data_IF_217980459303
#
_entry.id   IF_217980459303
#
_cell.length_a   1.000
_cell.length_b   1.000
_cell.length_c   1.000
_cell.angle_alpha   90.00
_cell.angle_beta   90.00
_cell.angle_gamma   90.00
#
_symmetry.space_group_name_H-M   'P 1'
#
loop_
_entity.id
_entity.type
_entity.pdbx_description
1 polymer ?
#
# COMPACT_ATOMS: atom_id res chain seq x y z
N UNK A 1 -45.10 -21.43 1.18
CA UNK A 1 -43.80 -21.31 2.11
C UNK A 1 -42.51 -20.91 2.19
N UNK A 2 -41.51 -19.69 3.04
CA UNK A 2 -40.88 -18.58 2.39
C UNK A 2 -39.41 -19.28 2.31
N UNK A 3 -39.22 -19.06 1.24
CA UNK A 3 -37.40 -18.84 1.26
C UNK A 3 -36.81 -18.09 2.15
N UNK A 4 -36.12 -18.41 2.81
CA UNK A 4 -35.04 -17.96 4.03
C UNK A 4 -34.32 -16.94 3.52
N UNK A 5 -34.79 -15.21 3.11
CA UNK A 5 -33.44 -15.33 2.66
C UNK A 5 -32.21 -14.51 3.81
N UNK A 6 -31.62 -15.05 3.29
CA UNK A 6 -29.80 -15.32 3.63
C UNK A 6 -29.41 -14.07 3.92
N UNK A 7 -29.08 -13.51 5.23
CA UNK A 7 -28.70 -11.92 5.20
C UNK A 7 -27.00 -12.16 4.70
N UNK A 8 -27.19 -11.17 3.37
CA UNK A 8 -25.54 -11.16 2.79
C UNK A 8 -24.57 -10.48 3.63
N UNK A 9 -23.52 -11.02 3.89
CA UNK A 9 -22.52 -10.66 4.83
C UNK A 9 -22.02 -9.17 4.25
N UNK A 10 -22.14 -8.40 5.37
CA UNK A 10 -22.08 -7.09 4.76
C UNK A 10 -20.60 -6.56 4.15
N UNK A 11 -20.73 -6.12 3.21
CA UNK A 11 -19.54 -5.52 2.21
C UNK A 11 -18.70 -5.15 3.12
N UNK A 12 -17.35 -6.06 2.80
CA UNK A 12 -16.18 -5.79 3.62
C UNK A 12 -15.88 -4.33 2.79
N UNK A 13 -15.34 -3.35 3.68
CA UNK A 13 -14.99 -1.95 3.07
C UNK A 13 -13.62 -2.49 2.38
N UNK A 14 -13.68 -2.01 1.26
CA UNK A 14 -12.14 -2.19 0.52
C UNK A 14 -11.43 -1.06 1.09
N UNK A 15 -11.33 -0.25 1.92
CA UNK A 15 -10.21 0.40 2.74
C UNK A 15 -10.60 0.31 4.07
N UNK A 16 -9.73 1.28 4.61
CA UNK A 16 -9.62 1.23 6.21
C UNK A 16 -8.61 2.11 6.86
N UNK A 17 -9.92 3.15 7.43
CA UNK A 17 -9.01 4.45 7.79
C UNK A 17 -7.59 4.25 8.88
N UNK A 18 -6.82 5.06 8.94
CA UNK A 18 -5.98 4.44 10.04
C UNK A 18 -6.30 5.46 11.61
N UNK A 19 -6.67 4.26 12.39
CA UNK A 19 -6.72 5.42 14.23
C UNK A 19 -5.23 4.86 14.45
N UNK A 20 -5.04 5.54 15.79
CA UNK A 20 -4.08 5.65 16.62
C UNK A 20 -3.16 4.24 16.64
N UNK A 21 -4.04 3.24 17.14
CA UNK A 21 -4.31 1.95 17.32
C UNK A 21 -3.19 1.28 15.65
N UNK A 22 -4.13 1.33 14.98
CA UNK A 22 -3.66 1.21 13.21
C UNK A 22 -2.50 1.84 13.10
N UNK A 23 -1.85 2.87 13.17
CA UNK A 23 -0.75 3.83 12.62
C UNK A 23 0.44 3.16 13.48
N UNK A 24 0.60 2.60 14.78
CA UNK A 24 1.07 2.21 16.00
C UNK A 24 1.18 0.43 15.39
N UNK A 25 0.33 -0.06 14.83
CA UNK A 25 0.59 -1.43 14.54
C UNK A 25 1.16 -1.37 13.00
N UNK A 26 1.20 -0.05 12.01
CA UNK A 26 2.02 -0.59 10.64
C UNK A 26 3.05 0.35 10.72
N UNK A 27 3.67 1.03 11.97
CA UNK A 27 5.05 1.29 12.51
C UNK A 27 5.94 0.86 12.15
N UNK A 28 5.99 -0.34 11.46
CA UNK A 28 7.22 -1.52 11.73
C UNK A 28 7.45 -1.72 9.95
N UNK A 29 8.40 -2.16 9.70
CA UNK A 29 8.60 -1.91 8.39
C UNK A 29 7.95 -3.15 7.98
N UNK A 30 8.25 -4.59 8.47
CA UNK A 30 8.13 -5.85 8.54
C UNK A 30 6.58 -6.12 8.34
N UNK A 31 5.36 -5.36 9.22
CA UNK A 31 4.41 -5.05 9.06
C UNK A 31 3.88 -4.70 8.11
N UNK A 32 4.41 -3.67 7.21
CA UNK A 32 3.92 -2.80 6.00
C UNK A 32 3.94 -3.46 4.45
N UNK A 33 5.18 -4.76 4.87
CA UNK A 33 5.43 -5.76 3.77
C UNK A 33 4.90 -6.28 3.49
N UNK A 34 4.54 -7.14 5.00
CA UNK A 34 3.63 -8.32 5.07
C UNK A 34 1.70 -7.95 4.41
N UNK A 35 1.44 -6.76 5.29
CA UNK A 35 0.27 -6.70 4.44
C UNK A 35 0.04 -5.96 3.21
N UNK A 36 1.26 -5.28 2.31
CA UNK A 36 1.52 -5.24 0.93
C UNK A 36 1.39 -6.55 0.27
N UNK A 37 2.32 -7.56 0.39
CA UNK A 37 2.58 -8.86 0.15
C UNK A 37 1.25 -9.60 0.02
N UNK A 38 0.43 -10.02 1.35
CA UNK A 38 -1.12 -10.05 1.12
C UNK A 38 -1.91 -9.56 0.06
N UNK A 39 -1.71 -7.88 0.14
CA UNK A 39 -2.82 -7.27 -1.08
C UNK A 39 -2.10 -7.38 -2.63
N UNK A 40 -1.25 -7.87 -2.46
CA UNK A 40 -0.19 -8.24 -3.56
C UNK A 40 -0.71 -9.81 -4.33
N UNK A 41 0.00 -10.58 -3.79
CA UNK A 41 -0.30 -12.01 -3.99
C UNK A 41 -1.24 -12.72 -3.36
N UNK A 42 -2.40 -12.02 -2.72
CA UNK A 42 -3.51 -12.79 -2.21
C UNK A 42 -3.09 -13.30 -0.82
N UNK A 43 -3.76 -14.29 -0.33
CA UNK A 43 -3.87 -15.21 0.51
C UNK A 43 -2.31 -15.85 0.92
N UNK A 44 -1.90 -16.06 2.00
CA UNK A 44 -0.65 -16.70 2.00
C UNK A 44 0.11 -17.26 3.86
N UNK A 45 0.81 -17.91 3.48
CA UNK A 45 1.04 -18.30 5.10
C UNK A 45 2.03 -18.10 5.32
N UNK A 46 2.37 -17.93 7.14
CA UNK A 46 4.08 -16.88 7.47
C UNK A 46 4.95 -17.56 7.33
N UNK A 47 5.05 -18.67 6.53
CA UNK A 47 6.42 -19.78 6.20
C UNK A 47 6.68 -18.74 4.65
N UNK A 48 5.71 -18.94 4.25
CA UNK A 48 5.92 -18.45 2.67
C UNK A 48 6.26 -16.92 2.30
N UNK A 49 5.53 -16.32 3.43
CA UNK A 49 5.46 -15.00 3.71
C UNK A 49 7.00 -14.51 4.02
N UNK A 50 7.66 -15.60 5.26
CA UNK A 50 9.20 -15.38 5.94
C UNK A 50 10.09 -15.55 4.66
N UNK A 51 9.99 -16.47 3.88
CA UNK A 51 10.81 -16.66 2.86
C UNK A 51 11.09 -15.71 1.49
N UNK A 52 10.04 -14.75 1.46
CA UNK A 52 9.36 -13.94 0.66
C UNK A 52 10.33 -12.32 0.88
N UNK A 53 9.84 -12.07 2.40
CA UNK A 53 10.43 -11.08 3.35
C UNK A 53 12.05 -11.36 3.92
N UNK A 54 12.87 -12.20 3.64
CA UNK A 54 14.06 -12.82 4.24
C UNK A 54 14.08 -12.40 6.03
N UNK A 55 12.85 -13.09 6.12
CA UNK A 55 12.74 -13.00 7.82
C UNK A 55 12.47 -14.87 8.24
N UNK A 56 12.21 -14.73 9.59
CA UNK A 56 12.05 -16.49 10.02
C UNK A 56 10.26 -16.46 10.16
N UNK A 57 10.20 -17.48 10.26
CA UNK A 57 8.31 -17.83 10.13
C UNK A 57 7.84 -17.68 11.17
N UNK A 58 8.89 -17.56 12.44
CA UNK A 58 7.78 -16.93 14.11
C UNK A 58 8.37 -15.88 13.65
N UNK A 59 9.23 -15.00 12.94
CA UNK A 59 8.86 -13.35 13.27
C UNK A 59 7.46 -13.15 12.14
N UNK A 60 7.11 -13.60 11.02
CA UNK A 60 6.39 -13.33 9.83
C UNK A 60 5.03 -13.49 10.85
N UNK A 61 5.10 -14.71 11.61
CA UNK A 61 3.83 -15.33 12.27
C UNK A 61 3.29 -14.30 13.69
N UNK A 62 4.51 -13.63 14.57
CA UNK A 62 4.43 -12.82 15.14
C UNK A 62 4.14 -11.54 14.64
N UNK A 63 4.23 -10.95 13.54
CA UNK A 63 3.67 -9.41 12.88
C UNK A 63 2.47 -9.59 12.37
N UNK A 64 2.28 -11.11 11.99
CA UNK A 64 0.96 -11.14 11.54
C UNK A 64 -0.20 -11.09 12.49
N UNK A 65 -0.31 -11.56 13.82
CA UNK A 65 -1.14 -11.95 14.76
C UNK A 65 -1.23 -10.37 14.79
N UNK A 66 -0.13 -9.46 15.24
CA UNK A 66 -0.24 -8.02 15.49
C UNK A 66 -1.10 -7.14 14.26
N UNK A 67 -0.56 -6.93 13.06
CA UNK A 67 -1.59 -6.79 11.81
C UNK A 67 -3.17 -7.40 12.25
N UNK A 68 -3.30 -9.06 12.61
CA UNK A 68 -4.72 -9.34 12.69
C UNK A 68 -5.36 -8.60 14.08
N UNK A 69 -4.90 -8.63 15.45
CA UNK A 69 -5.44 -7.35 16.53
C UNK A 69 -5.64 -6.33 16.24
N UNK A 70 -4.99 -5.75 15.05
CA UNK A 70 -4.97 -4.46 14.68
C UNK A 70 -6.78 -4.57 12.88
N UNK A 71 -6.94 -5.57 12.57
CA UNK A 71 -7.81 -5.34 11.47
C UNK A 71 -7.45 -5.16 10.26
N UNK A 72 -5.64 -6.01 9.94
CA UNK A 72 -5.59 -5.56 8.77
C UNK A 72 -5.36 -6.74 8.03
N UNK A 73 -5.46 -7.89 8.60
CA UNK A 73 -5.21 -9.31 8.24
C UNK A 73 -6.42 -10.33 9.05
N UNK A 74 -6.77 -11.20 8.14
CA UNK A 74 -7.35 -11.86 8.70
C UNK A 74 -7.14 -13.38 8.59
N UNK A 75 -7.56 -14.61 9.73
CA UNK A 75 -7.33 -16.22 8.77
C UNK A 75 -8.16 -16.24 8.14
N UNK A 76 -7.66 -17.08 6.69
CA UNK A 76 -8.51 -17.18 5.88
C UNK A 76 -8.57 -18.98 6.01
N UNK A 77 -10.07 -19.09 6.62
CA UNK A 77 -10.31 -20.51 7.48
C UNK A 77 -10.71 -21.58 6.33
N UNK A 78 -10.70 -21.18 4.99
CA UNK A 78 -11.19 -21.73 3.70
C UNK A 78 -10.38 -22.44 2.83
N UNK A 79 -8.83 -21.76 2.96
CA UNK A 79 -7.57 -22.31 3.11
C UNK A 79 -7.37 -23.06 3.92
N UNK A 80 -6.95 -22.36 5.22
CA UNK A 80 -6.48 -23.28 6.18
C UNK A 80 -6.19 -24.58 6.69
N UNK A 81 -5.94 -25.26 7.21
CA UNK A 81 -6.09 -26.61 7.96
C UNK A 81 -5.64 -26.69 9.57
N UNK A 82 -5.61 -27.66 9.91
CA UNK A 82 -4.93 -27.37 11.18
C UNK A 82 -4.03 -27.99 11.57
N UNK A 83 -2.55 -27.94 10.11
CA UNK A 83 -1.30 -27.60 10.68
C UNK A 83 -1.01 -26.39 10.33
N UNK A 84 -1.28 -25.91 9.23
CA UNK A 84 -1.04 -24.73 8.91
C UNK A 84 -2.21 -23.40 8.45
N UNK A 85 -1.88 -21.86 9.44
CA UNK A 85 -2.53 -20.90 9.43
C UNK A 85 -2.45 -20.02 8.09
N UNK A 86 -3.82 -19.78 7.47
CA UNK A 86 -3.53 -19.16 5.81
C UNK A 86 -3.96 -17.75 6.47
N UNK A 87 -3.50 -16.70 6.39
CA UNK A 87 -3.57 -15.19 6.62
C UNK A 87 -3.89 -14.06 5.05
N UNK A 88 -4.88 -13.62 5.01
CA UNK A 88 -5.44 -12.46 3.92
C UNK A 88 -5.58 -11.49 4.48
N UNK A 89 -5.46 -10.48 3.33
CA UNK A 89 -5.50 -8.46 3.72
C UNK A 89 -7.19 -8.76 4.33
N UNK A 90 -7.09 -7.81 5.37
CA UNK A 90 -8.93 -8.01 5.44
C UNK A 90 -9.31 -6.44 4.42
N UNK A 91 -8.56 -5.79 3.84
CA UNK A 91 -8.90 -4.51 3.14
C UNK A 91 -7.97 -4.43 1.84
N UNK A 92 -8.19 -4.16 1.00
CA UNK A 92 -7.38 -3.42 -0.44
C UNK A 92 -6.41 -2.55 -0.35
N UNK A 93 -7.17 -1.40 0.34
CA UNK A 93 -6.22 -0.21 0.62
C UNK A 93 -6.43 0.22 2.36
N UNK A 94 -5.21 1.01 2.38
CA UNK A 94 -5.27 1.84 3.48
C UNK A 94 -5.30 3.34 3.43
N UNK A 95 -6.04 3.99 4.14
CA UNK A 95 -6.11 5.82 4.08
C UNK A 95 -5.33 6.18 5.55
N UNK A 96 -4.74 7.40 4.89
CA UNK A 96 -4.10 7.64 6.48
C UNK A 96 -4.00 9.57 5.83
N UNK A 97 -4.76 10.24 6.79
CA UNK A 97 -4.50 11.49 7.02
C UNK A 97 -3.68 12.12 8.12
N UNK A 98 -2.38 12.31 7.38
CA UNK A 98 -1.32 13.08 8.25
C UNK A 98 -1.88 14.05 9.02
N UNK A 99 -2.26 14.75 8.97
CA UNK A 99 -2.86 15.79 9.31
C UNK A 99 -3.26 15.73 10.93
N UNK A 100 -4.29 14.89 10.90
CA UNK A 100 -5.04 14.53 11.81
C UNK A 100 -4.16 13.56 13.36
N UNK A 101 -3.02 12.92 13.07
CA UNK A 101 -2.40 12.39 13.93
C UNK A 101 -0.67 12.51 13.93
N UNK A 102 -0.36 13.84 13.05
CA UNK A 102 1.25 14.37 12.95
C UNK A 102 1.71 14.63 14.27
N UNK A 103 0.79 15.32 15.13
CA UNK A 103 1.05 16.24 16.37
C UNK A 103 0.71 15.55 17.57
N UNK A 104 -0.16 14.10 17.49
CA UNK A 104 -0.60 13.35 18.42
C UNK A 104 0.01 12.23 18.72
N UNK A 105 0.76 11.42 17.28
CA UNK A 105 1.82 10.25 17.60
C UNK A 105 2.56 10.20 16.57
N UNK A 106 3.50 11.46 17.18
CA UNK A 106 4.79 12.02 16.04
C UNK A 106 5.53 10.64 15.91
N UNK A 107 5.93 9.79 16.99
CA UNK A 107 6.83 8.85 16.46
C UNK A 107 6.73 8.04 15.90
N UNK A 108 5.31 7.50 16.38
CA UNK A 108 4.34 6.69 15.25
C UNK A 108 4.29 7.01 13.47
N UNK A 109 4.05 8.01 13.21
CA UNK A 109 3.81 8.92 12.62
C UNK A 109 5.04 8.69 11.36
N UNK A 110 6.26 9.26 12.00
CA UNK A 110 7.33 9.18 11.87
C UNK A 110 7.82 7.48 11.07
N UNK A 111 7.83 7.00 11.76
CA UNK A 111 7.78 5.22 11.99
C UNK A 111 7.10 5.10 10.88
N UNK A 112 5.96 4.99 10.58
CA UNK A 112 4.98 4.21 9.76
C UNK A 112 5.27 5.22 8.29
N UNK A 113 5.89 6.73 8.13
CA UNK A 113 6.28 6.92 7.07
C UNK A 113 7.53 6.26 6.61
N UNK A 114 8.31 6.11 7.24
CA UNK A 114 9.49 5.77 7.07
C UNK A 114 9.47 4.00 6.64
N UNK A 115 8.87 3.11 7.08
CA UNK A 115 8.01 1.78 6.72
C UNK A 115 7.50 1.70 5.66
N UNK A 116 6.72 2.85 5.05
CA UNK A 116 6.20 3.12 3.66
C UNK A 116 7.20 3.24 2.94
N UNK A 117 8.15 4.37 2.78
CA UNK A 117 9.13 4.67 2.01
C UNK A 117 9.80 3.21 1.84
N UNK A 118 10.64 2.96 2.89
CA UNK A 118 10.86 1.08 2.67
C UNK A 118 10.64 0.30 1.83
N UNK A 119 9.64 0.42 1.62
CA UNK A 119 8.53 -0.78 1.22
C UNK A 119 8.45 -0.57 -0.26
N UNK A 120 8.19 1.05 -0.39
CA UNK A 120 8.14 1.36 -1.68
C UNK A 120 9.49 1.40 -2.18
N UNK A 121 10.42 1.82 -1.84
CA UNK A 121 12.18 1.63 -2.39
C UNK A 121 11.94 0.17 -2.69
N UNK A 122 12.36 -0.47 -2.22
CA UNK A 122 11.88 -2.18 -2.20
C UNK A 122 11.24 -2.70 -3.51
N UNK A 123 10.13 -2.08 -3.54
CA UNK A 123 9.18 -2.26 -4.46
C UNK A 123 9.82 -1.40 -6.31
N UNK A 124 10.27 -0.67 -6.07
CA UNK A 124 10.93 0.03 -7.30
C UNK A 124 12.28 -0.61 -7.17
N UNK A 125 12.97 -1.09 -6.23
CA UNK A 125 14.43 -2.06 -7.22
C UNK A 125 13.70 -3.77 -7.27
N UNK A 126 12.54 -3.79 -6.86
CA UNK A 126 12.30 -5.38 -7.18
C UNK A 126 11.91 -5.27 -8.85
N UNK A 127 11.16 -3.71 -9.55
CA UNK A 127 10.92 -3.65 -10.75
C UNK A 127 11.96 -3.32 -11.56
N UNK A 128 13.04 -2.79 -11.48
CA UNK A 128 13.86 -2.24 -12.07
C UNK A 128 15.10 -3.73 -12.31
N UNK A 129 14.74 -4.35 -10.98
CA UNK A 129 15.48 -5.81 -11.48
C UNK A 129 15.09 -6.60 -12.61
N UNK A 130 13.72 -6.39 -12.49
CA UNK A 130 12.67 -7.58 -13.42
C UNK A 130 12.36 -6.65 -14.61
N UNK A 131 12.82 -5.22 -14.73
CA UNK A 131 12.81 -4.38 -15.67
C UNK A 131 13.16 -5.58 -17.74
N UNK A 132 14.19 -5.82 -17.44
CA UNK A 132 14.92 -6.35 -18.41
C UNK A 132 14.52 -7.52 -18.93
N UNK A 133 13.94 -8.44 -18.38
CA UNK A 133 12.69 -10.24 -18.44
C UNK A 133 11.29 -9.66 -18.54
N UNK A 134 10.57 -8.02 -18.86
CA UNK A 134 9.93 -7.81 -19.14
C UNK A 134 8.90 -8.37 -20.77
N UNK A 135 8.21 -8.46 -21.62
CA UNK A 135 7.81 -8.31 -22.29
C UNK A 135 7.74 -7.25 -22.72
N UNK A 136 7.88 -7.15 -24.56
CA UNK A 136 8.23 -5.66 -24.61
C UNK A 136 7.18 -4.56 -24.59
N UNK A 137 6.25 -4.77 -24.73
CA UNK A 137 4.97 -4.20 -24.54
C UNK A 137 4.50 -3.53 -23.20
N UNK A 138 4.95 -4.14 -22.11
CA UNK A 138 5.11 -4.15 -20.50
C UNK A 138 6.22 -2.96 -20.43
N UNK A 139 7.84 -3.09 -21.04
CA UNK A 139 8.84 -2.47 -21.31
C UNK A 139 8.27 -1.03 -21.88
N UNK A 140 7.42 -0.46 -22.60
CA UNK A 140 7.26 0.49 -22.87
C UNK A 140 6.37 1.75 -22.31
N UNK A 141 5.44 0.56 -21.67
CA UNK A 141 4.50 1.47 -20.64
C UNK A 141 5.38 1.90 -19.26
N UNK A 142 6.37 1.10 -19.11
CA UNK A 142 7.00 1.18 -17.86
C UNK A 142 7.71 2.99 -17.57
N UNK A 143 7.30 3.65 -16.53
CA UNK A 143 7.84 4.96 -16.46
C UNK A 143 8.50 4.93 -15.54
N UNK A 144 9.43 5.65 -15.14
CA UNK A 144 10.56 5.97 -13.84
C UNK A 144 10.70 7.58 -14.23
N UNK A 145 10.10 8.43 -14.54
CA UNK A 145 10.06 10.08 -14.34
C UNK A 145 10.17 10.84 -13.16
N UNK A 146 10.85 11.87 -13.16
CA UNK A 146 11.09 12.80 -12.07
C UNK A 146 10.58 14.42 -12.44
N UNK A 147 9.89 14.88 -12.07
CA UNK A 147 9.39 16.08 -12.02
C UNK A 147 9.88 17.34 -10.75
N UNK A 148 10.40 18.39 -11.14
CA UNK A 148 10.48 19.48 -10.26
C UNK A 148 9.05 20.19 -10.62
N UNK A 149 8.27 20.73 -9.74
CA UNK A 149 7.42 21.40 -9.93
C UNK A 149 7.38 22.77 -8.46
N UNK A 150 7.59 24.20 -9.32
CA UNK A 150 7.13 25.38 -8.53
C UNK A 150 5.68 25.09 -8.20
N UNK A 151 5.34 24.92 -6.80
CA UNK A 151 3.68 25.05 -7.04
C UNK A 151 3.79 25.78 -5.17
N UNK A 152 2.61 26.52 -4.96
CA UNK A 152 2.34 26.79 -3.83
C UNK A 152 1.48 25.19 -2.91
N UNK A 153 1.22 25.34 -1.47
CA UNK A 153 0.80 24.32 -0.52
C UNK A 153 -0.56 24.02 -1.37
N UNK A 154 -1.23 25.16 -1.70
CA UNK A 154 -2.66 25.00 -2.36
C UNK A 154 -2.44 23.94 -3.72
N UNK A 155 -2.07 24.23 -4.61
CA UNK A 155 -1.60 23.89 -5.83
C UNK A 155 -1.03 22.30 -5.26
N UNK A 156 -0.15 21.95 -4.93
CA UNK A 156 0.57 20.82 -4.34
C UNK A 156 -0.89 19.80 -3.90
N UNK A 157 -1.77 20.25 -2.94
CA UNK A 157 -2.71 19.91 -2.53
C UNK A 157 -3.93 19.12 -3.78
N UNK A 158 -4.11 20.20 -4.60
CA UNK A 158 -4.61 19.88 -5.35
C UNK A 158 -4.39 19.19 -6.65
N UNK A 159 -2.98 18.91 -7.12
CA UNK A 159 -2.36 17.76 -7.61
C UNK A 159 -2.53 16.99 -7.41
N UNK A 160 -2.11 16.26 -6.14
CA UNK A 160 -2.42 15.18 -5.41
C UNK A 160 -3.89 14.74 -5.13
N UNK A 161 -4.88 15.49 -5.39
CA UNK A 161 -6.34 15.47 -5.51
C UNK A 161 -6.59 14.79 -7.13
N UNK A 162 -6.09 15.65 -7.81
CA UNK A 162 -6.30 15.30 -9.23
C UNK A 162 -5.82 13.83 -9.72
N UNK A 163 -4.08 13.69 -9.60
CA UNK A 163 -3.40 12.48 -9.85
C UNK A 163 -4.88 11.55 -9.16
N UNK A 164 -5.02 11.31 -8.14
CA UNK A 164 -6.54 10.30 -7.13
C UNK A 164 -7.16 10.07 -7.89
N UNK A 165 -7.76 11.39 -8.05
CA UNK A 165 -8.93 10.93 -9.27
C UNK A 165 -8.74 10.63 -10.21
N UNK A 166 -7.45 10.49 -11.52
CA UNK A 166 -7.34 9.73 -12.60
C UNK A 166 -7.11 8.42 -12.16
N UNK A 167 -6.19 7.96 -10.98
CA UNK A 167 -6.20 6.58 -10.90
C UNK A 167 -7.20 5.60 -10.20
N UNK A 168 -8.17 6.60 -9.63
CA UNK A 168 -9.43 6.06 -9.50
C UNK A 168 -10.12 5.55 -10.73
N UNK A 169 -10.14 6.39 -12.04
CA UNK A 169 -10.49 5.86 -12.93
C UNK A 169 -10.34 4.31 -13.56
N UNK A 170 -9.03 4.47 -13.14
CA UNK A 170 -8.78 2.82 -13.49
C UNK A 170 -8.63 1.46 -12.88
N UNK A 171 -9.08 1.95 -11.82
CA UNK A 171 -9.27 1.00 -10.33
C UNK A 171 -10.15 -0.24 -11.29
N UNK A 172 -9.71 -1.16 -11.19
CA UNK A 172 -11.02 -2.31 -11.66
C UNK A 172 -11.33 -3.11 -10.68
N UNK A 173 -11.84 -3.87 -10.43
CA UNK A 173 -12.67 -4.82 -8.99
C UNK A 173 -12.23 -5.79 -9.32
N UNK A 174 -10.86 -6.12 -8.47
CA UNK A 174 -9.81 -7.48 -7.87
C UNK A 174 -9.71 -8.26 -9.63
N UNK A 175 -8.27 -8.61 -8.88
CA UNK A 175 -7.30 -9.69 -10.26
C UNK A 175 -8.15 -10.31 -10.53
N UNK A 176 -9.13 -11.14 -10.01
CA UNK A 176 -10.59 -12.40 -10.36
C UNK A 176 -10.81 -12.18 -11.40
N UNK A 177 -11.15 -10.82 -11.79
CA UNK A 177 -12.51 -10.04 -12.83
C UNK A 177 -11.42 -9.41 -14.01
N UNK A 178 -10.46 -9.62 -13.93
CA UNK A 178 -9.55 -8.64 -14.69
C UNK A 178 -9.54 -9.45 -16.05
N UNK A 179 -9.76 -8.55 -17.10
CA UNK A 179 -9.82 -9.36 -18.40
C UNK A 179 -8.06 -9.95 -19.22
N UNK A 180 -8.43 -11.41 -19.96
CA UNK A 180 -7.16 -12.12 -20.58
C UNK A 180 -6.67 -10.41 -20.92
N UNK A 181 -5.42 -10.93 -21.01
CA UNK A 181 -4.26 -9.96 -21.35
C UNK A 181 -3.99 -8.80 -20.83
N UNK A 182 -4.39 -8.85 -19.66
CA UNK A 182 -4.25 -7.44 -18.47
C UNK A 182 -3.08 -8.25 -17.12
N UNK A 183 -2.41 -7.48 -17.20
CA UNK A 183 -0.80 -7.60 -16.21
C UNK A 183 -1.55 -6.36 -15.08
N UNK A 184 -0.69 -6.68 -13.81
CA UNK A 184 -1.11 -5.91 -12.84
C UNK A 184 0.13 -4.96 -12.84
N UNK A 185 -0.53 -3.64 -12.67
CA UNK A 185 0.83 -2.05 -12.53
C UNK A 185 0.45 -1.59 -11.58
N UNK A 186 1.83 -1.67 -10.85
CA UNK A 186 2.14 -1.29 -9.57
C UNK A 186 2.57 0.41 -10.07
N UNK A 187 1.69 1.58 -9.29
CA UNK A 187 1.91 2.55 -9.58
C UNK A 187 2.14 3.33 -7.72
N UNK A 188 3.53 3.95 -7.68
CA UNK A 188 3.86 4.34 -6.56
C UNK A 188 3.68 6.18 -7.30
N UNK A 189 2.94 6.47 -6.11
CA UNK A 189 3.31 8.53 -5.70
C UNK A 189 3.57 8.83 -4.52
N UNK A 190 4.09 9.82 -5.37
CA UNK A 190 4.64 10.75 -4.10
C UNK A 190 4.88 12.27 -4.33
N UNK A 191 4.34 13.52 -3.45
CA UNK A 191 4.24 14.71 -3.71
C UNK A 191 5.20 14.95 -2.40
N UNK A 192 6.16 15.72 -2.46
CA UNK A 192 6.43 14.91 -1.22
C UNK A 192 7.60 16.89 -1.69
N UNK A 193 7.24 17.86 -0.40
CA UNK A 193 8.25 19.33 -0.37
C UNK A 193 9.92 18.84 -0.58
N UNK A 194 10.32 19.68 -1.31
CA UNK A 194 11.88 19.66 -1.28
C UNK A 194 12.00 20.73 -0.40
N UNK A 195 12.95 20.37 0.60
CA UNK A 195 13.30 21.01 1.89
C UNK A 195 14.79 21.61 1.10
N UNK A 196 14.53 23.52 1.47
CA UNK A 196 15.03 24.41 0.85
C UNK A 196 15.58 25.03 -0.21
N UNK A 197 14.71 24.99 -1.42
CA UNK A 197 14.40 25.80 -2.87
C UNK A 197 13.87 27.13 -2.24
N UNK A 198 14.28 28.11 -1.80
CA UNK A 198 13.51 29.07 -2.43
C UNK A 198 13.59 29.68 -3.69
N UNK A 199 12.23 29.77 -4.60
CA UNK A 199 12.55 30.45 -5.88
C UNK A 199 13.48 31.63 -6.28
N UNK A 200 14.62 31.78 -6.62
CA UNK A 200 15.47 32.39 -7.15
C UNK A 200 14.25 33.90 -7.16
N UNK A 201 14.39 35.19 -6.26
CA UNK A 201 13.80 36.35 -6.39
C UNK A 201 14.19 36.76 -7.77
N UNK A 202 13.31 37.02 -8.00
CA UNK A 202 13.41 37.60 -9.80
C UNK A 202 13.92 39.18 -8.98
N UNK A 203 15.32 39.29 -9.27
CA UNK A 203 15.72 40.54 -9.19
C UNK A 203 15.97 41.31 -10.22
N UNK A 204 14.87 42.34 -9.91
CA UNK A 204 14.04 43.26 -11.32
C UNK A 204 15.64 44.05 -11.77
N UNK A 205 15.35 44.00 -13.01
CA UNK A 205 16.23 44.01 -13.38
C UNK A 205 15.88 46.33 -13.39
N UNK A 206 16.78 46.88 -12.96
CA UNK A 206 16.81 48.16 -12.78
C UNK A 206 18.18 48.18 -13.37
#
# INVERSE_FOLDING_TARGET
MSTADRPTPPSASPSIALDAKGLRALAHPVRVQLLGALRRFGASTATALGQRLGVSSGTASYHLRQLAGAGFVVEDSERGNNRERWWRAAHIETLFDSSAYVEREPEATFLYHQAVAAAHARRMQDAVNEYATLPAEWREVSDMSDYSLWLSPEEALRLGQEVREVIARYRQAGAEKAPEGTGRVSMIVHVIPEADERPPTASGEE
#
